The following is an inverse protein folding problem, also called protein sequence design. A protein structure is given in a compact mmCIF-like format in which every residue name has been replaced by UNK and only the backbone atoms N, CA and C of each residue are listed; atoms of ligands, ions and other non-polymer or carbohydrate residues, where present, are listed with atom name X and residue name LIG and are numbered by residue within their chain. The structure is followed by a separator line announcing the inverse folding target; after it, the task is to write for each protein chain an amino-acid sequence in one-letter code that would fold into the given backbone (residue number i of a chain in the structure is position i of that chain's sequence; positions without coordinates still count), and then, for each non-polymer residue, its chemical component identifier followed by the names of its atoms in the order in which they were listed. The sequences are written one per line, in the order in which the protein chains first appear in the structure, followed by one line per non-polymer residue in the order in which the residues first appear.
data_IF_018160417889
#
_entry.id   IF_018160417889
#
_cell.length_a   1.000
_cell.length_b   1.000
_cell.length_c   1.000
_cell.angle_alpha   90.00
_cell.angle_beta   90.00
_cell.angle_gamma   90.00
#
_symmetry.space_group_name_H-M   'P 1'
#
loop_
_entity.id
_entity.type
_entity.pdbx_description
1 polymer ?
#
# COMPACT_ATOMS: atom_id res chain seq x y z
N UNK A 1 -27.93 24.25 13.75
CA UNK A 1 -28.58 24.01 12.82
C UNK A 1 -29.58 22.39 13.12
N UNK A 2 -30.95 22.41 13.14
CA UNK A 2 -31.74 21.57 13.59
C UNK A 2 -31.86 20.11 12.39
N UNK A 3 -31.35 19.24 12.47
CA UNK A 3 -31.03 18.33 11.56
C UNK A 3 -32.47 17.86 10.78
N UNK A 4 -32.69 18.11 9.36
CA UNK A 4 -34.00 17.11 9.10
C UNK A 4 -34.12 15.90 9.21
N UNK A 5 -34.93 15.32 9.33
CA UNK A 5 -34.89 13.67 9.73
C UNK A 5 -35.99 13.42 8.73
N UNK A 6 -36.28 11.60 8.73
CA UNK A 6 -37.65 11.10 8.11
C UNK A 6 -38.46 11.71 8.65
N UNK A 7 -38.68 11.78 9.90
CA UNK A 7 -39.70 12.18 10.47
C UNK A 7 -40.84 13.85 9.88
N UNK A 8 -40.01 14.53 9.70
CA UNK A 8 -39.39 15.91 8.96
C UNK A 8 -40.87 15.59 7.25
N UNK A 9 -40.01 14.81 7.02
CA UNK A 9 -40.62 14.31 5.57
C UNK A 9 -41.78 13.82 6.10
N UNK A 10 -41.90 12.82 7.03
CA UNK A 10 -43.06 12.09 6.37
C UNK A 10 -44.17 12.95 7.23
N UNK A 11 -44.15 13.82 7.98
CA UNK A 11 -44.89 15.08 8.30
C UNK A 11 -45.79 15.76 7.63
N UNK A 12 -44.06 16.27 6.44
CA UNK A 12 -44.44 16.99 5.19
C UNK A 12 -45.50 16.41 4.33
N UNK A 13 -45.44 15.30 4.11
CA UNK A 13 -46.03 14.01 3.17
C UNK A 13 -47.21 13.67 3.44
N UNK A 14 -47.56 13.52 5.08
CA UNK A 14 -48.62 12.83 5.85
C UNK A 14 -48.38 11.14 5.87
N UNK A 15 -47.28 10.46 5.60
CA UNK A 15 -46.69 9.61 5.44
C UNK A 15 -46.40 8.94 6.29
N UNK A 16 -45.84 7.49 6.58
CA UNK A 16 -45.50 6.47 7.62
C UNK A 16 -43.72 6.94 7.65
N UNK A 17 -42.95 6.91 8.44
CA UNK A 17 -41.64 7.48 8.18
C UNK A 17 -41.10 5.73 7.55
N UNK A 18 -41.95 4.48 8.07
CA UNK A 18 -41.43 3.78 7.26
C UNK A 18 -41.63 3.65 5.47
N UNK A 19 -42.67 4.62 4.83
CA UNK A 19 -43.13 4.54 3.25
C UNK A 19 -41.86 5.65 3.14
N UNK A 20 -41.16 6.82 3.86
CA UNK A 20 -40.56 7.68 3.39
C UNK A 20 -39.23 6.66 3.30
N UNK A 21 -39.27 6.35 4.46
CA UNK A 21 -37.45 4.86 4.22
C UNK A 21 -37.46 4.64 3.29
N UNK A 22 -38.68 3.73 2.70
CA UNK A 22 -38.61 2.43 1.74
C UNK A 22 -38.31 3.23 0.13
N UNK A 23 -39.20 4.97 0.07
CA UNK A 23 -39.02 5.04 -1.13
C UNK A 23 -37.90 5.95 -1.46
N UNK A 24 -37.14 6.35 -0.18
CA UNK A 24 -35.92 6.91 -0.25
C UNK A 24 -34.79 5.87 -0.71
N UNK A 25 -34.95 4.59 -0.88
CA UNK A 25 -34.15 3.59 -0.68
C UNK A 25 -34.56 2.62 -2.49
N UNK A 26 -35.67 3.22 -3.47
CA UNK A 26 -36.22 2.55 -4.27
C UNK A 26 -36.68 0.92 -4.24
N UNK A 27 -37.33 1.18 -2.84
CA UNK A 27 -37.91 -0.46 -2.77
C UNK A 27 -39.03 -0.66 -3.88
N UNK A 28 -38.68 -2.18 -3.90
CA UNK A 28 -39.97 -1.97 -5.26
C UNK A 28 -41.54 -1.99 -5.23
N UNK A 29 -41.78 -2.20 -3.38
CA UNK A 29 -43.22 -2.08 -2.82
C UNK A 29 -44.07 -0.76 -2.89
N UNK A 30 -42.99 0.15 -3.27
CA UNK A 30 -43.53 1.82 -3.25
C UNK A 30 -43.99 2.16 -4.93
N UNK A 31 -44.55 3.01 -5.10
CA UNK A 31 -45.11 3.47 -6.06
C UNK A 31 -44.08 4.13 -6.76
N UNK A 32 -43.51 4.48 -7.71
CA UNK A 32 -42.90 5.19 -8.63
C UNK A 32 -43.57 6.81 -8.56
N UNK A 33 -44.49 7.16 -8.38
CA UNK A 33 -45.01 8.58 -8.24
C UNK A 33 -44.91 8.83 -7.10
N UNK A 34 -44.41 8.02 -5.67
CA UNK A 34 -44.69 8.30 -4.30
C UNK A 34 -43.05 8.37 -4.19
N UNK A 35 -42.36 7.49 -4.74
CA UNK A 35 -40.64 7.44 -4.95
C UNK A 35 -40.34 9.00 -5.32
N UNK A 36 -40.73 9.24 -6.31
CA UNK A 36 -40.13 10.90 -7.10
C UNK A 36 -40.90 11.95 -6.02
N UNK A 37 -42.14 11.82 -5.70
CA UNK A 37 -42.57 12.87 -4.70
C UNK A 37 -41.42 12.93 -3.43
N UNK A 38 -41.33 11.78 -2.84
CA UNK A 38 -40.55 11.69 -1.67
C UNK A 38 -39.06 12.14 -1.79
N UNK A 39 -38.40 11.88 -3.21
CA UNK A 39 -36.75 12.21 -3.50
C UNK A 39 -37.20 13.82 -3.96
N UNK A 40 -38.12 14.79 -4.70
CA UNK A 40 -37.97 15.87 -4.27
C UNK A 40 -38.76 16.37 -2.87
N UNK A 41 -39.19 16.40 -1.94
CA UNK A 41 -39.48 16.89 -0.72
C UNK A 41 -38.16 17.03 0.06
N UNK A 42 -37.44 15.55 0.10
CA UNK A 42 -36.09 15.25 0.36
C UNK A 42 -35.12 16.26 -0.04
N UNK A 43 -34.69 16.67 -1.41
CA UNK A 43 -34.25 17.68 -1.70
C UNK A 43 -34.69 18.94 -1.49
N UNK A 44 -35.85 19.38 -1.58
CA UNK A 44 -36.73 21.11 -1.32
C UNK A 44 -35.87 21.38 0.74
N UNK A 45 -36.32 20.45 1.61
CA UNK A 45 -35.74 19.88 2.49
C UNK A 45 -34.22 20.32 3.11
N UNK A 46 -33.51 19.79 2.26
CA UNK A 46 -32.03 19.67 2.37
C UNK A 46 -31.85 18.36 3.25
N UNK A 47 -32.39 17.17 3.46
CA UNK A 47 -32.54 16.28 4.02
C UNK A 47 -31.16 15.71 3.83
N UNK A 48 -30.34 15.60 4.44
CA UNK A 48 -29.17 14.61 4.08
C UNK A 48 -29.69 12.82 4.53
N UNK A 49 -29.74 11.54 4.29
CA UNK A 49 -29.91 10.78 4.82
C UNK A 49 -28.64 10.45 5.86
N UNK A 50 -29.13 10.00 7.18
CA UNK A 50 -28.15 10.06 8.20
C UNK A 50 -27.32 8.68 8.20
N UNK A 51 -25.90 8.85 7.57
CA UNK A 51 -25.52 7.54 6.76
C UNK A 51 -25.12 6.50 8.57
N UNK A 52 -25.03 7.23 9.48
CA UNK A 52 -24.89 6.37 11.10
C UNK A 52 -26.69 5.82 11.02
N UNK A 53 -27.18 6.63 11.01
CA UNK A 53 -28.59 5.44 11.27
C UNK A 53 -28.85 4.08 10.22
N UNK A 54 -28.67 4.58 8.49
CA UNK A 54 -28.59 3.64 7.84
C UNK A 54 -27.72 2.57 7.89
N UNK A 55 -25.96 2.63 8.61
CA UNK A 55 -25.38 2.35 8.81
C UNK A 55 -25.37 1.22 9.91
N UNK A 56 -26.62 1.36 11.11
CA UNK A 56 -27.11 1.11 11.91
C UNK A 56 -27.56 0.28 11.70
N UNK A 57 -28.66 0.07 10.79
CA UNK A 57 -30.16 -0.86 9.64
C UNK A 57 -29.23 -1.58 9.33
N UNK A 58 -28.02 -2.07 8.17
CA UNK A 58 -26.91 -2.79 8.10
C UNK A 58 -26.03 -3.23 8.09
N UNK A 59 -25.68 -2.87 9.99
CA UNK A 59 -24.70 -3.15 10.85
C UNK A 59 -23.35 -3.07 9.99
N UNK A 60 -23.12 -2.46 8.88
CA UNK A 60 -21.66 -1.74 8.47
C UNK A 60 -21.86 -0.50 7.99
N UNK A 61 -21.14 0.43 7.17
CA UNK A 61 -20.82 1.36 6.62
C UNK A 61 -20.39 1.55 5.55
N UNK A 62 -20.90 2.27 4.70
CA UNK A 62 -19.91 1.76 3.05
C UNK A 62 -18.37 2.48 2.66
N UNK A 63 -18.05 2.40 4.27
CA UNK A 63 -16.36 2.86 4.49
C UNK A 63 -15.50 1.81 4.19
N UNK A 64 -14.33 1.81 3.92
CA UNK A 64 -13.33 1.39 3.55
C UNK A 64 -12.33 1.71 4.78
N UNK A 65 -11.80 1.26 5.52
CA UNK A 65 -10.07 1.56 5.86
C UNK A 65 -9.15 1.27 5.48
N UNK A 66 -8.28 2.41 4.84
CA UNK A 66 -6.77 1.98 4.51
C UNK A 66 -6.23 2.26 5.46
N UNK A 67 -4.60 1.40 5.80
CA UNK A 67 -4.08 2.06 6.91
C UNK A 67 -2.38 1.61 6.07
N UNK A 68 -1.71 2.60 6.01
CA UNK A 68 -0.14 3.14 5.40
C UNK A 68 0.89 3.06 6.83
N UNK A 69 2.05 2.66 5.93
CA UNK A 69 3.06 3.31 6.94
C UNK A 69 3.33 4.50 6.55
N UNK A 70 3.55 5.27 5.76
CA UNK A 70 3.64 6.58 5.31
C UNK A 70 3.03 7.31 4.04
N UNK A 71 1.96 8.10 4.24
CA UNK A 71 1.19 8.80 2.84
C UNK A 71 1.98 9.61 2.02
N UNK A 72 3.34 10.21 2.72
CA UNK A 72 3.82 10.85 1.93
C UNK A 72 4.88 10.07 0.81
N UNK A 73 5.14 8.93 0.92
CA UNK A 73 6.05 7.83 -0.36
C UNK A 73 5.13 8.21 -1.18
N UNK A 74 5.80 8.28 -2.63
CA UNK A 74 4.74 7.84 -3.90
C UNK A 74 4.36 6.37 -3.74
N UNK A 75 4.95 5.60 -3.41
CA UNK A 75 4.49 4.07 -3.50
C UNK A 75 3.20 3.88 -2.96
N UNK A 76 2.94 4.43 -1.49
CA UNK A 76 1.91 4.70 -1.12
C UNK A 76 0.82 5.30 -1.36
N UNK A 77 0.98 6.57 -2.25
CA UNK A 77 0.42 7.63 -2.59
C UNK A 77 -0.66 6.44 -3.79
N UNK A 78 0.15 6.31 -4.79
CA UNK A 78 -0.27 5.72 -5.94
C UNK A 78 -0.74 4.27 -5.76
N UNK A 79 -0.89 3.52 -4.71
CA UNK A 79 -1.49 2.30 -4.25
C UNK A 79 -3.07 2.40 -3.85
N UNK A 80 -2.76 4.13 -2.84
CA UNK A 80 -3.93 4.63 -2.23
C UNK A 80 -5.07 5.13 -3.11
N UNK A 81 -4.12 5.65 -4.47
CA UNK A 81 -5.23 5.65 -5.59
C UNK A 81 -5.45 5.14 -6.19
N UNK A 82 -4.78 3.69 -6.41
CA UNK A 82 -5.78 2.80 -7.01
C UNK A 82 -6.89 2.05 -6.11
N UNK A 83 -6.97 2.14 -4.99
CA UNK A 83 -7.77 1.29 -4.05
C UNK A 83 -9.13 1.93 -4.14
N UNK A 84 -8.77 3.74 -3.86
CA UNK A 84 -9.88 4.72 -4.15
C UNK A 84 -10.60 4.77 -4.74
N UNK A 85 -10.01 4.63 -6.26
CA UNK A 85 -10.68 4.48 -7.63
C UNK A 85 -11.68 3.52 -7.58
N UNK A 86 -11.02 1.70 -7.36
CA UNK A 86 -12.29 0.84 -7.39
C UNK A 86 -13.25 1.10 -6.49
N UNK A 87 -13.16 1.93 -5.28
CA UNK A 87 -13.88 1.99 -3.98
C UNK A 87 -14.91 3.10 -4.55
N UNK A 88 -14.54 3.61 -5.20
CA UNK A 88 -15.52 5.39 -5.98
C UNK A 88 -16.27 4.37 -6.86
N UNK A 89 -16.17 3.52 -7.70
CA UNK A 89 -17.21 2.89 -8.83
C UNK A 89 -17.73 2.09 -8.47
N UNK A 90 -17.63 1.33 -6.79
CA UNK A 90 -18.25 0.74 -6.46
C UNK A 90 -19.29 1.00 -5.21
N UNK A 91 -19.59 2.59 -5.02
CA UNK A 91 -20.02 3.11 -3.99
C UNK A 91 -19.49 3.45 -2.89
N UNK A 92 -18.22 2.98 -2.68
CA UNK A 92 -17.81 3.05 -1.05
C UNK A 92 -16.21 4.44 -1.26
N UNK A 93 -16.45 4.82 -0.08
CA UNK A 93 -15.47 5.87 0.10
C UNK A 93 -14.21 5.44 1.13
N UNK A 94 -12.93 6.28 1.00
CA UNK A 94 -12.18 5.33 1.97
C UNK A 94 -11.71 6.42 3.29
N UNK A 95 -11.42 5.97 4.12
CA UNK A 95 -10.94 6.52 5.46
C UNK A 95 -9.16 6.28 5.45
N UNK A 96 -8.26 7.26 5.36
CA UNK A 96 -7.19 6.80 5.46
C UNK A 96 -6.22 6.83 6.57
N UNK A 97 -5.75 6.27 7.44
CA UNK A 97 -4.66 6.17 8.50
C UNK A 97 -3.46 6.30 8.18
N UNK A 98 -2.42 6.44 8.78
CA UNK A 98 -1.13 6.60 8.91
C UNK A 98 -0.32 5.78 9.84
N UNK A 99 0.02 4.93 10.05
CA UNK A 99 1.03 4.42 11.27
C UNK A 99 2.27 4.88 11.57
N UNK A 100 3.14 5.77 10.91
CA UNK A 100 3.86 6.42 10.68
C UNK A 100 5.50 5.26 11.37
N UNK A 101 5.18 4.23 10.46
CA UNK A 101 5.98 3.19 10.89
C UNK A 101 5.95 2.74 12.43
N UNK A 102 4.97 2.79 13.11
CA UNK A 102 5.02 2.68 14.09
C UNK A 102 3.73 1.46 15.00
N UNK A 103 3.77 0.36 15.51
CA UNK A 103 2.98 -0.52 15.64
C UNK A 103 1.97 -0.07 16.26
N UNK A 104 2.35 0.82 17.70
CA UNK A 104 1.37 1.32 18.24
C UNK A 104 0.62 2.31 17.96
N UNK A 105 0.56 2.88 16.93
CA UNK A 105 -0.73 3.71 15.80
C UNK A 105 -1.16 2.82 15.26
N UNK A 106 -0.67 1.78 14.34
CA UNK A 106 -1.57 0.32 13.76
C UNK A 106 -2.36 0.11 14.30
N UNK A 107 -2.02 -0.33 15.42
CA UNK A 107 -3.38 -0.70 16.36
C UNK A 107 -4.24 -0.10 16.57
N UNK A 108 -3.92 1.41 17.38
CA UNK A 108 -5.04 2.50 17.58
C UNK A 108 -5.81 2.82 16.29
N UNK A 109 -5.01 2.67 15.11
CA UNK A 109 -5.58 3.22 13.57
C UNK A 109 -6.91 1.98 13.44
N UNK A 110 -6.58 0.89 13.63
CA UNK A 110 -7.20 -0.74 13.62
C UNK A 110 -8.73 -0.42 14.27
N UNK A 111 -8.60 -0.41 16.11
CA UNK A 111 -9.12 0.09 16.63
C UNK A 111 -10.85 1.27 16.50
N UNK A 112 -10.04 2.24 15.79
CA UNK A 112 -10.22 2.97 15.47
C UNK A 112 -11.42 2.92 14.51
N UNK A 113 -10.87 2.32 13.18
CA UNK A 113 -11.37 1.81 12.05
C UNK A 113 -12.63 0.59 11.98
N UNK A 114 -12.62 -0.15 13.27
CA UNK A 114 -13.08 -0.87 13.74
C UNK A 114 -14.77 -0.48 14.39
N UNK A 115 -14.37 0.78 15.24
CA UNK A 115 -15.49 1.51 16.17
C UNK A 115 -16.29 2.34 15.13
N UNK A 116 -15.59 2.57 14.17
CA UNK A 116 -16.28 3.18 12.77
C UNK A 116 -16.91 2.43 12.01
N UNK A 117 -16.50 1.16 12.56
CA UNK A 117 -17.79 0.10 11.75
C UNK A 117 -17.59 0.37 10.22
N UNK A 118 -16.12 0.37 9.66
CA UNK A 118 -16.34 0.21 7.96
C UNK A 118 -15.96 -1.60 7.87
N UNK A 119 -16.58 -1.01 6.74
CA UNK A 119 -17.22 -2.46 5.84
C UNK A 119 -15.80 -4.02 5.86
N UNK A 120 -14.36 -3.06 5.96
CA UNK A 120 -13.47 -3.72 5.69
C UNK A 120 -12.38 -2.93 5.85
N UNK A 121 -11.19 -3.67 5.37
CA UNK A 121 -9.80 -2.76 5.83
C UNK A 121 -8.32 -3.39 4.65
N UNK A 122 -8.37 -2.49 4.25
CA UNK A 122 -6.68 -2.58 3.98
C UNK A 122 -5.89 -2.24 4.47
N UNK A 123 -4.65 -3.11 4.64
CA UNK A 123 -3.52 -2.68 5.41
C UNK A 123 -2.13 -2.87 4.63
N UNK A 124 -1.27 -2.10 5.16
CA UNK A 124 0.29 -1.94 5.07
C UNK A 124 0.88 -2.49 6.17
N UNK A 125 1.39 -3.22 6.86
CA UNK A 125 2.27 -3.56 8.14
C UNK A 125 3.41 -2.07 8.44
N UNK A 126 3.31 -1.64 9.35
CA UNK A 126 4.21 -1.02 9.96
C UNK A 126 5.90 -1.55 9.87
N UNK A 127 7.02 -1.22 9.72
CA UNK A 127 8.17 -1.62 10.43
C UNK A 127 8.47 -2.50 11.57
N UNK A 128 7.68 -1.58 12.55
CA UNK A 128 7.78 -2.01 13.77
C UNK A 128 6.74 -3.14 14.14
N UNK A 129 5.92 -3.42 13.50
CA UNK A 129 5.04 -4.39 13.83
C UNK A 129 5.92 -5.83 13.72
N UNK A 130 6.00 -6.69 15.15
CA UNK A 130 6.75 -7.71 15.34
C UNK A 130 5.07 -8.81 15.56
N UNK A 131 4.49 -8.64 15.62
CA UNK A 131 3.39 -9.80 15.65
C UNK A 131 1.96 -9.59 15.04
N UNK A 132 1.17 -10.09 14.88
CA UNK A 132 -0.39 -10.01 13.96
C UNK A 132 -1.52 -10.50 15.05
N UNK A 133 -1.08 -10.30 16.26
CA UNK A 133 -2.22 -10.19 17.43
C UNK A 133 -3.26 -9.51 17.47
N UNK A 134 -3.04 -7.91 17.18
CA UNK A 134 -4.10 -7.14 16.84
C UNK A 134 -5.00 -7.28 15.76
N UNK A 135 -4.22 -7.80 14.41
CA UNK A 135 -4.57 -7.98 13.09
C UNK A 135 -5.90 -9.31 13.45
N UNK A 136 -5.58 -10.59 14.43
CA UNK A 136 -6.05 -11.32 14.43
C UNK A 136 -7.36 -11.34 15.78
N UNK A 137 -7.31 -10.07 16.38
CA UNK A 137 -8.61 -10.14 17.12
C UNK A 137 -9.34 -9.37 16.33
N UNK A 138 -9.12 -8.63 15.58
CA UNK A 138 -10.24 -8.06 14.68
C UNK A 138 -10.84 -9.02 14.05
N UNK A 139 -10.23 -9.80 12.85
CA UNK A 139 -10.63 -11.14 12.04
C UNK A 139 -11.70 -12.06 12.66
N UNK A 140 -11.19 -12.35 14.15
CA UNK A 140 -11.89 -13.20 15.38
C UNK A 140 -13.06 -12.31 15.23
N UNK A 141 -13.61 -11.28 15.46
CA UNK A 141 -14.50 -10.00 15.66
C UNK A 141 -15.30 -10.13 13.83
N UNK A 142 -14.62 -10.83 13.38
CA UNK A 142 -15.32 -10.73 11.59
C UNK A 142 -15.41 -9.53 10.66
N UNK A 143 -13.99 -8.51 10.85
CA UNK A 143 -13.55 -8.29 10.27
C UNK A 143 -13.38 -8.35 9.13
N UNK A 144 -13.37 -7.98 7.95
CA UNK A 144 -12.73 -8.09 6.44
C UNK A 144 -11.79 -7.58 6.04
N UNK A 145 -10.38 -7.75 6.04
CA UNK A 145 -8.92 -7.67 6.03
C UNK A 145 -8.07 -8.13 4.53
N UNK A 146 -7.64 -7.32 3.97
CA UNK A 146 -6.80 -7.44 3.10
C UNK A 146 -5.55 -7.12 3.34
N UNK A 147 -4.12 -7.35 3.08
CA UNK A 147 -2.84 -6.98 3.27
C UNK A 147 -2.45 -6.58 1.71
N UNK A 148 -1.52 -5.26 2.17
CA UNK A 148 -0.98 -4.92 0.39
C UNK A 148 0.45 -4.61 0.92
N UNK A 149 1.35 -5.43 -0.10
CA UNK A 149 3.28 -4.63 -0.43
C UNK A 149 3.10 -5.31 1.05
N UNK A 150 3.55 -5.10 2.45
CA UNK A 150 3.81 -5.46 3.38
C UNK A 150 2.86 -6.17 4.20
N UNK A 151 3.09 -7.64 4.32
CA UNK A 151 1.85 -8.38 4.72
C UNK A 151 2.40 -9.24 5.90
N UNK A 152 0.69 -9.88 6.68
CA UNK A 152 1.62 -10.73 7.99
C UNK A 152 1.33 -12.53 7.15
N UNK A 153 2.36 -13.20 7.07
CA UNK A 153 2.95 -14.46 6.78
C UNK A 153 1.93 -15.80 7.63
N UNK A 154 1.42 -15.12 8.89
CA UNK A 154 0.93 -16.32 9.84
C UNK A 154 -0.69 -16.22 9.85
N UNK A 155 -0.96 -15.05 9.41
CA UNK A 155 -2.49 -14.78 9.02
C UNK A 155 -2.83 -15.13 7.85
N UNK A 156 -4.50 -15.91 7.75
CA UNK A 156 -4.89 -16.74 6.86
C UNK A 156 -6.30 -15.44 5.82
N UNK A 157 -4.92 -14.52 5.02
CA UNK A 157 -6.17 -13.51 4.65
C UNK A 157 -5.54 -12.95 2.95
N UNK A 158 -6.71 -12.20 2.49
CA UNK A 158 -5.63 -12.28 0.90
C UNK A 158 -4.69 -11.30 1.27
N UNK A 159 -3.33 -11.31 0.71
CA UNK A 159 -2.63 -10.29 0.35
C UNK A 159 -2.39 -10.29 -1.12
N UNK A 160 -1.94 -9.16 -1.38
CA UNK A 160 -1.38 -8.91 -3.05
C UNK A 160 0.06 -7.83 -2.57
N UNK A 161 0.72 -8.54 -3.13
CA UNK A 161 2.21 -7.94 -2.75
C UNK A 161 3.14 -8.29 -4.21
N UNK A 162 4.55 -8.36 -4.47
CA UNK A 162 5.42 -8.86 -5.23
C UNK A 162 6.37 -9.92 -4.80
N UNK A 163 6.97 -10.11 -5.76
CA UNK A 163 8.14 -11.70 -5.25
C UNK A 163 9.76 -10.46 -5.19
N UNK A 164 9.55 -10.28 -4.30
CA UNK A 164 11.11 -9.46 -3.74
C UNK A 164 11.99 -10.38 -3.69
N UNK A 165 12.31 -11.37 -3.50
CA UNK A 165 13.17 -12.63 -3.83
C UNK A 165 13.36 -12.56 -5.22
N UNK A 166 12.38 -12.75 -6.21
CA UNK A 166 12.53 -12.89 -7.66
C UNK A 166 12.85 -12.00 -8.22
N UNK A 167 12.38 -10.78 -7.85
CA UNK A 167 12.85 -8.95 -8.48
C UNK A 167 13.73 -8.80 -8.01
N UNK A 168 14.27 -9.03 -6.84
CA UNK A 168 16.07 -8.38 -6.48
C UNK A 168 17.07 -9.53 -6.63
N UNK A 169 16.24 -10.78 -7.34
CA UNK A 169 17.33 -11.90 -7.76
C UNK A 169 17.56 -11.49 -9.54
N UNK A 170 16.73 -11.20 -10.51
CA UNK A 170 16.99 -10.44 -11.50
C UNK A 170 17.68 -8.88 -11.66
N UNK A 171 17.61 -7.81 -10.59
CA UNK A 171 18.04 -6.78 -10.49
C UNK A 171 19.58 -7.14 -10.41
N UNK A 172 20.36 -8.16 -9.19
CA UNK A 172 21.53 -8.50 -9.45
C UNK A 172 22.06 -9.12 -10.91
N UNK A 173 21.36 -10.49 -11.24
CA UNK A 173 21.43 -10.50 -12.44
C UNK A 173 21.86 -9.70 -13.70
N UNK A 174 20.98 -8.57 -13.71
CA UNK A 174 20.90 -7.61 -15.13
C UNK A 174 22.37 -6.66 -15.00
N UNK A 175 22.81 -6.35 -13.34
CA UNK A 175 24.01 -5.92 -12.74
C UNK A 175 24.89 -7.17 -13.48
N UNK A 176 25.43 -7.88 -13.06
CA UNK A 176 26.23 -8.93 -13.49
C UNK A 176 26.06 -9.33 -15.48
N UNK A 177 25.54 -8.99 -15.85
CA UNK A 177 25.16 -9.12 -16.86
C UNK A 177 25.68 -8.50 -17.76
N UNK A 178 25.50 -6.88 -17.57
CA UNK A 178 25.89 -5.68 -17.65
C UNK A 178 27.34 -5.51 -17.20
N UNK A 179 28.36 -6.30 -17.07
CA UNK A 179 29.60 -6.84 -16.02
C UNK A 179 29.99 -6.12 -15.37
N UNK A 180 29.51 -5.77 -14.41
CA UNK A 180 29.41 -5.14 -12.99
C UNK A 180 30.28 -6.44 -11.62
N UNK A 181 31.38 -6.51 -11.56
CA UNK A 181 31.64 -7.25 -10.79
C UNK A 181 32.02 -7.62 -9.09
N UNK A 182 31.59 -6.58 -8.96
CA UNK A 182 31.16 -6.11 -7.84
C UNK A 182 29.56 -5.60 -7.48
N UNK A 183 28.81 -5.72 -6.52
CA UNK A 183 27.61 -5.92 -6.17
C UNK A 183 27.52 -5.64 -5.06
N UNK A 184 27.14 -4.58 -4.19
CA UNK A 184 26.97 -4.00 -3.03
C UNK A 184 24.72 -4.06 -2.87
N UNK A 185 24.62 -4.58 -1.55
CA UNK A 185 23.39 -4.10 -1.57
C UNK A 185 23.16 -2.96 -0.45
N UNK A 186 22.77 -1.90 -0.47
CA UNK A 186 22.43 -1.09 0.45
C UNK A 186 20.71 -1.56 1.05
N UNK A 187 20.38 -2.97 1.99
CA UNK A 187 19.72 -3.21 2.51
C UNK A 187 18.77 -2.77 3.82
N UNK A 188 17.65 -2.48 3.65
CA UNK A 188 17.24 -1.67 4.70
C UNK A 188 16.53 -2.51 5.84
N UNK A 189 15.84 -2.35 7.20
CA UNK A 189 15.74 -3.12 8.38
C UNK A 189 15.37 -4.71 7.46
N UNK A 190 15.79 -5.27 8.64
CA UNK A 190 16.14 -6.96 8.57
C UNK A 190 14.72 -7.23 9.72
N UNK A 191 14.14 -6.49 10.08
CA UNK A 191 12.69 -7.14 10.77
C UNK A 191 11.89 -7.10 9.69
N UNK A 192 11.54 -5.90 8.33
CA UNK A 192 10.60 -5.99 7.24
C UNK A 192 10.78 -7.54 6.45
N UNK A 193 9.93 -7.95 6.54
CA UNK A 193 9.85 -9.49 5.45
C UNK A 193 10.69 -8.93 3.97
N UNK A 194 10.00 -7.65 3.24
CA UNK A 194 10.55 -7.29 2.09
C UNK A 194 11.87 -7.01 2.35
N UNK A 195 12.25 -6.48 3.33
CA UNK A 195 13.83 -6.07 3.35
C UNK A 195 14.82 -7.33 3.22
N UNK A 196 14.31 -8.41 3.83
CA UNK A 196 15.05 -9.75 4.20
C UNK A 196 14.86 -10.67 2.59
N UNK A 197 13.52 -10.48 2.18
CA UNK A 197 13.59 -11.12 1.03
C UNK A 197 14.29 -10.33 -0.38
N UNK A 198 14.53 -9.22 -0.14
CA UNK A 198 15.52 -8.42 -1.25
C UNK A 198 17.02 -8.68 -1.18
N UNK A 199 17.34 -8.80 0.07
CA UNK A 199 18.92 -9.33 0.66
C UNK A 199 18.68 -11.18 -0.01
N UNK A 200 17.53 -11.67 0.18
CA UNK A 200 17.56 -13.43 0.29
C UNK A 200 18.10 -13.11 -1.77
N UNK A 201 17.15 -12.57 -2.27
CA UNK A 201 17.22 -12.36 -3.67
C UNK A 201 18.58 -12.38 -4.59
N UNK A 202 19.50 -10.98 -4.20
CA UNK A 202 20.75 -10.66 -4.01
C UNK A 202 21.80 -11.51 -3.69
N UNK A 203 21.37 -12.04 -2.39
CA UNK A 203 22.55 -13.44 -1.75
C UNK A 203 22.20 -14.34 -3.16
N UNK A 204 20.80 -14.72 -3.53
CA UNK A 204 20.99 -15.69 -4.24
C UNK A 204 21.25 -15.93 -5.64
N UNK A 205 21.37 -14.48 -6.33
CA UNK A 205 22.06 -14.62 -7.56
C UNK A 205 23.68 -14.69 -7.82
N UNK A 206 24.02 -13.72 -6.54
CA UNK A 206 25.39 -14.03 -6.11
C UNK A 206 26.16 -15.28 -6.15
N UNK A 207 25.50 -16.10 -5.80
CA UNK A 207 25.46 -17.68 -5.76
C UNK A 207 25.91 -17.93 -6.91
N UNK A 208 24.51 -18.18 -7.57
CA UNK A 208 24.34 -18.92 -8.61
C UNK A 208 25.03 -18.34 -10.22
N UNK A 209 25.28 -16.88 -9.98
CA UNK A 209 26.60 -16.92 -10.79
C UNK A 209 28.05 -16.77 -10.06
N UNK A 210 28.20 -17.67 -8.94
CA UNK A 210 29.52 -18.14 -8.24
C UNK A 210 30.55 -16.57 -8.54
N UNK A 211 29.86 -15.17 -8.20
CA UNK A 211 31.05 -14.33 -8.11
C UNK A 211 32.25 -13.96 -7.55
N UNK A 212 32.60 -14.95 -6.93
CA UNK A 212 34.17 -15.25 -6.06
C UNK A 212 34.08 -14.21 -4.83
N UNK A 213 33.32 -13.67 -4.47
CA UNK A 213 32.94 -12.89 -2.94
C UNK A 213 32.17 -13.23 -2.30
N UNK A 214 32.10 -12.76 -1.04
CA UNK A 214 31.02 -13.18 -0.06
C UNK A 214 30.08 -11.55 0.01
N UNK A 215 28.57 -11.87 0.57
CA UNK A 215 27.76 -10.33 0.03
C UNK A 215 28.30 -9.69 1.23
N UNK A 216 28.02 -8.99 0.18
CA UNK A 216 28.31 -7.00 1.07
C UNK A 216 26.99 -6.41 0.86
N UNK A 217 26.75 -6.23 2.33
CA UNK A 217 25.64 -5.62 2.84
C UNK A 217 25.54 -4.49 3.78
N UNK A 218 25.29 -3.57 3.76
CA UNK A 218 24.54 -2.46 4.57
C UNK A 218 23.37 -2.78 5.01
N UNK A 219 22.84 -3.18 5.92
CA UNK A 219 22.05 -2.57 6.99
C UNK A 219 21.18 -1.51 7.33
N UNK A 220 20.39 -0.77 7.03
CA UNK A 220 20.29 0.23 7.70
C UNK A 220 18.50 0.97 7.44
N UNK A 221 18.01 1.94 7.70
CA UNK A 221 17.10 2.29 7.31
C UNK A 221 16.43 2.35 5.68
N UNK A 222 14.98 2.98 5.34
CA UNK A 222 14.24 3.14 4.24
C UNK A 222 14.24 4.46 3.60
N UNK A 223 15.17 5.54 4.26
CA UNK A 223 14.63 7.07 3.40
C UNK A 223 16.58 7.17 3.11
N UNK A 224 16.36 8.17 2.70
CA UNK A 224 16.99 8.95 1.62
C UNK A 224 18.39 9.42 2.56
N UNK A 225 18.58 9.82 3.90
CA UNK A 225 19.37 9.91 5.00
C UNK A 225 20.51 8.64 5.19
N UNK A 226 20.02 7.42 5.22
CA UNK A 226 20.24 6.37 5.18
C UNK A 226 21.03 5.88 3.82
N UNK A 227 20.48 6.00 2.97
CA UNK A 227 21.31 5.95 1.37
C UNK A 227 22.80 6.85 1.60
N UNK A 228 22.36 7.92 1.98
CA UNK A 228 23.37 8.95 1.71
C UNK A 228 25.06 8.56 3.20
N UNK A 229 24.42 8.20 4.11
CA UNK A 229 25.52 7.72 5.24
C UNK A 229 25.77 6.39 4.47
N UNK A 230 25.02 6.17 3.94
CA UNK A 230 25.81 4.14 3.33
C UNK A 230 26.61 4.00 2.40
N UNK A 231 27.05 5.05 1.68
CA UNK A 231 28.11 5.95 0.97
C UNK A 231 29.47 6.03 1.75
N UNK A 232 29.04 6.87 2.64
CA UNK A 232 30.60 6.79 3.88
C UNK A 232 31.19 5.69 4.05
N UNK A 233 30.35 4.85 4.69
CA UNK A 233 30.86 3.34 5.08
C UNK A 233 31.18 2.29 4.17
N UNK A 234 30.50 2.62 2.98
CA UNK A 234 31.20 1.92 1.79
C UNK A 234 32.62 2.39 1.16
N UNK A 235 32.87 3.57 1.16
CA UNK A 235 33.93 4.18 0.87
C UNK A 235 34.82 3.63 1.99
N UNK A 236 34.43 3.98 2.81
CA UNK A 236 35.62 3.44 4.10
C UNK A 236 35.85 2.03 4.27
N UNK A 237 35.54 1.03 3.42
CA UNK A 237 35.65 -0.92 2.98
C UNK A 237 36.76 -0.36 2.29
N UNK A 238 37.09 0.48 0.99
CA UNK A 238 37.97 1.24 0.34
C UNK A 238 37.63 0.64 -1.28
N UNK A 239 36.28 0.33 -1.55
CA UNK A 239 35.58 -0.12 -2.64
C UNK A 239 35.59 1.07 -3.67
N UNK A 240 36.14 0.90 -4.27
CA UNK A 240 35.68 2.37 -5.13
C UNK A 240 35.52 1.93 -6.79
N UNK A 241 35.01 1.11 -6.97
CA UNK A 241 33.84 0.66 -7.97
C UNK A 241 33.38 -0.84 -7.83
N UNK A 242 31.94 -0.50 -7.61
CA UNK A 242 30.76 -1.14 -7.67
C UNK A 242 29.27 -1.38 -7.79
N UNK A 243 28.45 -1.81 -8.19
CA UNK A 243 27.00 -1.46 -8.63
C UNK A 243 26.19 -1.72 -6.98
N UNK A 244 25.41 -0.57 -6.93
CA UNK A 244 24.61 -0.58 -5.36
C UNK A 244 23.62 -0.99 -5.84
N UNK A 245 22.54 -1.92 -5.14
CA UNK A 245 21.53 -2.21 -5.20
C UNK A 245 20.91 -1.83 -3.90
N UNK A 246 20.04 -0.58 -4.15
CA UNK A 246 19.43 -0.27 -2.86
C UNK A 246 18.10 -0.97 -2.68
N UNK A 247 17.27 -0.91 -1.17
CA UNK A 247 16.41 -1.57 -0.80
C UNK A 247 15.33 -0.65 -1.59
N UNK A 248 15.47 0.59 -1.65
CA UNK A 248 14.19 1.66 -2.43
C UNK A 248 14.65 2.81 -3.06
N UNK A 249 13.85 3.46 -3.90
CA UNK A 249 14.05 4.50 -4.56
C UNK A 249 14.92 5.81 -3.25
N UNK A 250 14.09 5.85 -2.32
CA UNK A 250 14.43 7.02 -1.48
C UNK A 250 16.02 6.72 -1.02
N UNK A 251 16.51 5.28 -0.70
CA UNK A 251 17.68 5.09 -0.24
C UNK A 251 18.75 5.07 -1.73
N UNK A 252 18.32 5.11 -2.71
CA UNK A 252 19.00 5.30 -3.58
C UNK A 252 19.32 6.32 -3.98
N UNK A 253 18.26 7.50 -3.94
CA UNK A 253 18.12 8.86 -4.11
C UNK A 253 19.00 9.29 -3.53
N UNK A 254 19.51 9.39 -1.88
CA UNK A 254 20.17 9.65 -0.96
C UNK A 254 21.81 9.13 -1.34
N UNK A 255 22.06 8.16 -1.79
CA UNK A 255 23.53 7.60 -2.56
C UNK A 255 23.77 8.40 -3.77
N UNK A 256 22.86 8.29 -4.74
CA UNK A 256 23.40 9.23 -5.83
C UNK A 256 23.34 11.03 -5.16
N UNK A 257 22.76 11.51 -4.46
CA UNK A 257 23.11 12.74 -3.71
C UNK A 257 24.69 12.55 -3.24
N UNK A 258 24.74 12.00 -2.29
CA UNK A 258 26.23 11.76 -1.94
C UNK A 258 27.45 11.26 -2.98
N UNK A 259 27.26 10.37 -3.40
CA UNK A 259 28.30 10.46 -4.72
C UNK A 259 28.30 11.57 -5.55
N UNK A 260 27.89 12.12 -5.66
CA UNK A 260 27.70 13.96 -6.58
C UNK A 260 28.31 14.73 -5.62
N UNK A 261 27.69 14.93 -4.58
CA UNK A 261 28.88 15.92 -3.63
C UNK A 261 30.05 15.25 -3.42
N UNK A 262 30.78 13.93 -4.10
CA UNK A 262 31.94 13.67 -3.92
C UNK A 262 32.92 13.74 -4.85
N UNK A 263 31.86 13.83 -6.36
CA UNK A 263 32.31 13.95 -7.39
C UNK A 263 32.84 12.42 -7.90
N UNK A 264 32.23 11.44 -7.31
CA UNK A 264 31.92 10.04 -7.90
C UNK A 264 31.27 10.08 -8.93
N UNK A 265 32.03 9.30 -10.65
CA UNK A 265 30.94 9.35 -11.21
C UNK A 265 29.74 8.65 -11.37
N UNK A 266 29.01 8.56 -11.83
CA UNK A 266 27.90 7.72 -12.23
C UNK A 266 27.01 7.78 -13.15
N UNK A 267 27.03 6.38 -13.87
CA UNK A 267 27.34 5.00 -13.35
C UNK A 267 29.37 4.37 -14.03
N UNK A 268 29.76 5.38 -14.28
CA UNK A 268 31.03 5.51 -15.16
C UNK A 268 32.22 4.34 -13.69
N UNK A 269 32.10 5.03 -12.78
CA UNK A 269 32.78 4.79 -11.27
C UNK A 269 31.81 3.58 -10.48
N UNK A 270 30.26 3.98 -10.10
CA UNK A 270 29.34 3.76 -9.23
C UNK A 270 28.24 3.32 -10.00
N UNK A 271 27.64 2.22 -10.22
CA UNK A 271 25.97 2.18 -10.58
C UNK A 271 25.09 1.75 -9.64
N UNK A 272 24.06 2.63 -9.71
CA UNK A 272 22.64 2.46 -8.44
C UNK A 272 21.72 2.22 -9.32
N UNK A 273 21.01 1.27 -8.88
CA UNK A 273 19.71 0.49 -8.73
C UNK A 273 18.76 0.78 -7.48
N UNK A 274 17.45 1.44 -8.11
CA UNK A 274 16.65 1.82 -6.92
C UNK A 274 15.60 0.28 -7.11
N UNK A 275 14.47 0.95 -6.12
CA UNK A 275 13.38 0.15 -6.46
C UNK A 275 11.77 0.80 -5.37
N UNK A 276 11.12 0.55 -6.20
CA UNK A 276 9.85 1.68 -6.42
C UNK A 276 9.15 2.26 -7.68
N UNK A 277 9.99 2.46 -8.61
CA UNK A 277 10.16 3.52 -10.06
C UNK A 277 9.29 4.75 -9.34
N UNK A 278 9.53 5.28 -8.31
CA UNK A 278 9.18 6.71 -7.74
C UNK A 278 9.60 7.93 -8.46
N UNK A 279 8.49 8.94 -9.17
CA UNK A 279 8.60 9.63 -10.10
C UNK A 279 9.69 10.60 -10.05
N UNK A 280 10.09 10.83 -8.88
CA UNK A 280 11.88 11.76 -9.15
C UNK A 280 12.85 10.71 -9.50
N UNK A 281 12.61 9.50 -9.46
CA UNK A 281 13.61 8.12 -10.50
C UNK A 281 14.07 9.08 -11.73
N UNK A 282 13.39 9.33 -12.36
CA UNK A 282 13.05 10.20 -13.89
C UNK A 282 13.85 11.72 -14.08
N UNK A 283 13.62 12.53 -12.61
CA UNK A 283 13.88 13.79 -12.76
C UNK A 283 15.25 14.41 -12.45
N UNK A 284 15.74 13.19 -11.47
CA UNK A 284 17.24 13.66 -10.89
C UNK A 284 18.29 13.21 -11.69
N UNK A 285 19.54 13.69 -12.06
CA UNK A 285 20.42 13.67 -13.14
C UNK A 285 21.80 12.46 -12.22
N UNK A 286 22.42 11.41 -13.03
CA UNK A 286 21.84 10.86 -13.89
C UNK A 286 20.13 10.53 -13.47
N UNK A 287 19.27 9.55 -14.64
CA UNK A 287 18.20 9.31 -14.47
C UNK A 287 18.33 7.83 -13.50
N UNK A 288 17.62 7.40 -12.26
CA UNK A 288 17.65 5.87 -11.87
C UNK A 288 17.06 5.19 -12.45
N UNK A 289 17.98 3.96 -12.49
CA UNK A 289 17.35 2.77 -12.81
C UNK A 289 16.86 2.53 -11.56
N UNK A 290 15.52 1.41 -11.78
CA UNK A 290 15.32 0.86 -11.03
C UNK A 290 13.77 0.15 -11.23
N UNK A 291 13.41 -0.72 -9.93
CA UNK A 291 12.27 -1.77 -10.10
C UNK A 291 10.62 -1.11 -10.07
N UNK A 292 9.72 -1.26 -10.67
CA UNK A 292 8.47 -1.07 -10.91
C UNK A 292 7.51 -1.98 -10.74
N UNK A 293 6.95 -1.99 -9.37
CA UNK A 293 6.16 -2.89 -8.58
C UNK A 293 4.78 -3.03 -8.88
N UNK A 294 4.06 -1.36 -9.65
CA UNK A 294 2.91 -1.36 -10.03
C UNK A 294 2.20 -0.73 -9.21
N UNK A 295 2.03 -0.09 -8.23
CA UNK A 295 1.24 0.13 -6.58
C UNK A 295 0.10 0.64 -7.09
N UNK A 296 -0.38 1.27 -7.84
CA UNK A 296 -1.90 1.53 -8.67
C UNK A 296 -2.08 0.28 -8.79
N UNK A 297 -1.81 -0.68 -9.35
CA UNK A 297 -2.41 -1.89 -9.70
C UNK A 297 -2.63 -2.57 -8.56
N UNK A 298 -1.54 -2.49 -7.62
CA UNK A 298 -1.57 -3.27 -6.16
C UNK A 298 -2.94 -2.90 -5.44
N UNK A 299 -2.74 -1.75 -5.23
CA UNK A 299 -4.04 -1.14 -4.75
C UNK A 299 -5.72 -1.02 -5.34
N UNK A 300 -5.51 -1.37 -6.64
CA UNK A 300 -6.77 -1.97 -7.27
C UNK A 300 -6.98 -3.22 -6.86
N UNK A 301 -6.26 -4.28 -7.19
CA UNK A 301 -6.41 -5.97 -6.71
C UNK A 301 -6.90 -6.04 -5.26
N UNK A 302 -6.45 -5.23 -3.93
CA UNK A 302 -6.45 -5.21 -2.77
C UNK A 302 -7.83 -4.79 -2.75
N UNK A 303 -8.42 -3.66 -3.36
CA UNK A 303 -9.74 -3.15 -3.11
C UNK A 303 -10.62 -3.96 -3.85
N UNK A 304 -10.30 -4.39 -5.17
CA UNK A 304 -11.47 -5.40 -5.58
C UNK A 304 -11.69 -6.43 -5.00
N UNK A 305 -10.50 -7.34 -4.22
CA UNK A 305 -10.90 -8.57 -3.33
C UNK A 305 -11.44 -8.32 -2.03
N UNK A 306 -11.23 -7.17 -1.15
CA UNK A 306 -12.20 -6.62 -0.17
C UNK A 306 -13.08 -6.53 -0.58
N UNK A 307 -13.64 -5.64 -1.53
CA UNK A 307 -15.09 -5.78 -1.98
C UNK A 307 -16.41 -6.73 -2.45
N UNK A 308 -14.91 -7.32 -2.93
CA UNK A 308 -15.51 -8.81 -3.28
C UNK A 308 -16.41 -9.70 -2.01
N UNK A 309 -15.55 -9.86 -1.38
CA UNK A 309 -15.61 -10.34 -0.15
C UNK A 309 -16.50 -9.40 0.99
N UNK A 310 -16.80 -8.50 1.04
CA UNK A 310 -17.83 -7.31 1.58
C UNK A 310 -19.25 -7.99 0.62
N UNK A 311 -19.49 -7.96 -0.54
CA UNK A 311 -20.57 -7.88 -1.28
C UNK A 311 -21.00 -9.53 -1.06
N UNK A 312 -20.10 -10.53 -1.47
CA UNK A 312 -20.55 -11.82 -1.81
C UNK A 312 -19.99 -12.75 -0.76
N UNK A 313 -19.46 -12.34 0.78
CA UNK A 313 -18.96 -13.31 1.54
C UNK A 313 -18.09 -13.59 1.70
N UNK A 314 -17.17 -14.50 2.82
CA UNK A 314 -15.96 -14.73 2.68
C UNK A 314 -15.58 -16.04 2.57
N UNK A 315 -16.38 -16.91 1.89
CA UNK A 315 -16.31 -18.12 2.19
C UNK A 315 -15.86 -18.53 0.60
N UNK A 316 -15.16 -17.90 -0.21
CA UNK A 316 -14.44 -18.07 -1.27
C UNK A 316 -13.08 -18.30 -1.27
N UNK A 317 -12.14 -17.33 -0.73
CA UNK A 317 -11.13 -16.84 -0.92
C UNK A 317 -10.12 -16.51 0.09
N UNK A 318 -10.00 -16.82 1.49
CA UNK A 318 -9.44 -16.40 2.62
C UNK A 318 -7.52 -16.93 2.63
N UNK A 319 -7.36 -17.43 1.68
CA UNK A 319 -5.81 -17.70 1.24
C UNK A 319 -5.41 -17.54 -0.05
N UNK A 320 -6.29 -16.17 -0.36
CA UNK A 320 -5.48 -15.37 -1.81
C UNK A 320 -4.03 -15.24 -1.34
N UNK A 321 -3.11 -15.41 -1.89
CA UNK A 321 -1.64 -14.54 -2.22
C UNK A 321 -1.32 -14.26 -3.47
N UNK A 322 -1.43 -12.92 -4.06
CA UNK A 322 -1.85 -12.31 -5.08
C UNK A 322 -0.46 -11.64 -5.05
N UNK A 323 0.76 -12.57 -6.05
CA UNK A 323 1.99 -12.16 -6.47
C UNK A 323 2.14 -11.38 -7.57
N UNK A 324 2.15 -10.11 -7.61
CA UNK A 324 2.15 -9.07 -9.23
C UNK A 324 3.64 -9.08 -9.69
N UNK A 325 3.61 -9.23 -11.29
CA UNK A 325 4.93 -9.27 -11.30
C UNK A 325 6.09 -7.52 -11.77
N UNK A 326 6.91 -7.40 -11.42
CA UNK A 326 7.54 -6.41 -11.53
C UNK A 326 8.32 -5.97 -12.90
N UNK A 327 8.45 -5.11 -13.40
CA UNK A 327 9.11 -4.23 -14.53
C UNK A 327 10.40 -3.89 -13.83
N UNK A 328 12.08 -3.93 -14.60
CA UNK A 328 13.11 -3.66 -14.30
C UNK A 328 12.94 -2.55 -15.62
N UNK A 329 12.92 -0.93 -14.50
CA UNK A 329 13.00 0.31 -15.27
C UNK A 329 14.62 0.75 -16.06
N UNK A 330 14.87 0.43 -16.83
CA UNK A 330 16.37 0.84 -17.31
C UNK A 330 16.87 2.12 -17.19
N UNK A 331 17.51 3.14 -16.54
CA UNK A 331 17.98 4.40 -17.26
C UNK A 331 19.53 4.63 -17.39
N UNK A 332 20.02 6.00 -16.72
CA UNK A 332 21.39 6.03 -16.68
C UNK A 332 22.21 5.82 -15.77
N UNK A 333 21.55 5.30 -14.40
CA UNK A 333 22.53 5.36 -13.61
C UNK A 333 22.91 3.97 -13.22
N UNK A 334 23.07 3.30 -14.66
CA UNK A 334 23.80 1.54 -14.67
C UNK A 334 24.06 1.51 -16.42
#
# INVERSE_FOLDING_TARGET
MKQITIKNIARKLNLSASTISRALNDHPDIHVKTKQLVKKVAGELGYNPNIIARSLKSSRSNQIGVIVPEIRHDFFANAISGIEEVAYQKGYTIIIAQSNEQQEREIINLDSMYLHRVAGIIVSISQTTTNSIHFKRLLDKGVRMVFFDRVCTDLKVPKVHVDDTESSFKVVEYLLKNGYKRIVHFAGPQTLEICVNRRLGYEKALKEYNVGYDPIVFTGGMHESDGYNSIDKLLNTGISSCAIFAVNDPVAVGAVKRLKELHIDIPGQIGIIGFSNNPITELISPALTTVDQHPFEMGRRAAEILINEIENGMESRSDLDIKLETSLIIREST
#
